data_IF_762635106168
#
_entry.id   IF_762635106168
#
_cell.length_a   1.000
_cell.length_b   1.000
_cell.length_c   1.000
_cell.angle_alpha   90.00
_cell.angle_beta   90.00
_cell.angle_gamma   90.00
#
_symmetry.space_group_name_H-M   'P 1'
#
loop_
_entity.id
_entity.type
_entity.pdbx_description
1 polymer ?
#
# COMPACT_ATOMS: atom_id res chain seq x y z
N UNK A 1 58.10 4.18 1.38
CA UNK A 1 57.93 2.99 1.76
C UNK A 1 56.70 2.49 0.99
N UNK A 2 56.42 2.04 -0.63
CA UNK A 2 54.64 1.73 -1.31
C UNK A 2 54.65 -0.01 -0.55
N UNK A 3 53.68 -0.17 0.02
CA UNK A 3 53.03 -1.36 0.31
C UNK A 3 53.27 -2.41 -1.02
N UNK A 4 53.58 -3.46 -0.51
CA UNK A 4 53.61 -4.51 -1.95
C UNK A 4 52.53 -4.94 -2.62
N UNK A 5 52.42 -4.62 -3.73
CA UNK A 5 50.99 -4.73 -4.67
C UNK A 5 50.21 -5.81 -3.94
N UNK A 6 50.14 -7.02 -3.30
CA UNK A 6 49.60 -8.04 -3.11
C UNK A 6 48.44 -7.89 -1.83
N UNK A 7 48.98 -6.41 -0.97
CA UNK A 7 47.77 -5.53 -0.29
C UNK A 7 46.68 -4.60 -0.81
N UNK A 8 46.68 -4.69 -2.09
CA UNK A 8 45.86 -3.67 -2.64
C UNK A 8 44.95 -4.22 -3.37
N UNK A 9 45.14 -6.16 -3.67
CA UNK A 9 44.29 -6.65 -4.39
C UNK A 9 43.13 -7.15 -3.62
N UNK A 10 43.54 -7.18 -2.34
CA UNK A 10 42.40 -7.39 -1.15
C UNK A 10 41.06 -6.88 -0.90
N UNK A 11 41.45 -5.25 -1.22
CA UNK A 11 40.32 -4.17 -1.04
C UNK A 11 39.24 -4.49 -2.21
N UNK A 12 39.43 -4.94 -3.53
CA UNK A 12 38.81 -4.64 -4.93
C UNK A 12 37.77 -6.12 -4.66
N UNK A 13 37.88 -6.97 -3.93
CA UNK A 13 37.20 -8.35 -4.00
C UNK A 13 35.71 -8.28 -3.11
N UNK A 14 35.13 -6.83 -2.96
CA UNK A 14 34.02 -6.98 -2.48
C UNK A 14 32.82 -7.89 -3.51
N UNK A 15 32.00 -8.85 -2.83
CA UNK A 15 31.07 -9.40 -3.97
C UNK A 15 30.46 -8.30 -4.06
N UNK A 16 30.31 -8.28 -5.12
CA UNK A 16 29.32 -6.86 -5.96
C UNK A 16 28.30 -7.39 -6.67
N UNK A 17 27.96 -9.23 -6.33
CA UNK A 17 26.83 -9.88 -6.95
C UNK A 17 26.15 -9.89 -5.97
N UNK A 18 24.64 -9.33 -5.41
CA UNK A 18 23.86 -9.95 -4.40
C UNK A 18 23.58 -11.58 -4.96
N UNK A 19 23.37 -12.42 -3.84
CA UNK A 19 23.45 -13.90 -3.76
C UNK A 19 22.13 -14.60 -4.99
N UNK A 20 21.90 -15.16 -5.15
CA UNK A 20 20.73 -16.15 -6.03
C UNK A 20 19.31 -15.75 -5.08
N UNK A 21 19.39 -16.13 -3.77
CA UNK A 21 18.37 -15.70 -2.79
C UNK A 21 17.89 -13.88 -2.89
N UNK A 22 18.86 -13.27 -2.54
CA UNK A 22 18.56 -11.89 -2.70
C UNK A 22 18.00 -11.43 -4.19
N UNK A 23 18.44 -12.08 -5.20
CA UNK A 23 18.30 -11.68 -6.41
C UNK A 23 16.29 -11.73 -6.84
N UNK A 24 16.12 -13.25 -6.17
CA UNK A 24 14.44 -14.07 -5.93
C UNK A 24 13.91 -13.38 -5.53
N UNK A 25 14.16 -12.73 -4.28
CA UNK A 25 13.55 -11.94 -3.10
C UNK A 25 13.16 -10.84 -3.30
N UNK A 26 13.81 -9.93 -4.33
CA UNK A 26 13.58 -8.66 -5.50
C UNK A 26 12.77 -8.60 -6.25
N UNK A 27 12.70 -9.98 -6.95
CA UNK A 27 11.72 -10.05 -8.16
C UNK A 27 10.50 -10.59 -7.34
N UNK A 28 10.05 -11.16 -6.12
CA UNK A 28 8.67 -11.55 -5.96
C UNK A 28 8.17 -10.52 -5.05
N UNK A 29 9.15 -9.48 -4.51
CA UNK A 29 9.04 -8.32 -3.44
C UNK A 29 7.71 -7.76 -3.74
N UNK A 30 7.13 -7.19 -4.92
CA UNK A 30 6.24 -6.14 -5.69
C UNK A 30 5.08 -6.95 -6.23
N UNK A 31 5.52 -8.62 -6.94
CA UNK A 31 3.95 -9.14 -6.86
C UNK A 31 3.36 -9.40 -5.77
N UNK A 32 4.58 -10.10 -4.70
CA UNK A 32 3.35 -10.32 -3.41
C UNK A 32 3.03 -9.50 -2.65
N UNK A 33 3.71 -7.98 -2.94
CA UNK A 33 2.92 -6.33 -1.81
C UNK A 33 1.60 -6.41 -2.63
N UNK A 34 1.60 -6.30 -4.08
CA UNK A 34 0.32 -6.17 -4.86
C UNK A 34 -0.51 -7.18 -4.23
N UNK A 35 -0.22 -8.81 -4.60
CA UNK A 35 -0.67 -9.62 -4.39
C UNK A 35 -1.89 -9.65 -2.54
N UNK A 36 -1.13 -9.05 -1.63
CA UNK A 36 -1.54 -8.75 -0.31
C UNK A 36 -2.05 -7.54 -0.07
N UNK A 37 -2.06 -6.88 -0.70
CA UNK A 37 -2.76 -5.34 -0.60
C UNK A 37 -4.02 -5.40 -1.55
N UNK A 38 -3.88 -5.90 -2.65
CA UNK A 38 -5.03 -6.55 -3.47
C UNK A 38 -6.38 -6.83 -2.42
N UNK A 39 -5.85 -8.43 -1.69
CA UNK A 39 -6.52 -9.41 -0.70
C UNK A 39 -6.89 -8.69 0.46
N UNK A 40 -6.48 -7.97 0.93
CA UNK A 40 -6.80 -6.89 2.22
C UNK A 40 -8.08 -6.04 1.77
N UNK A 41 -7.95 -5.72 0.97
CA UNK A 41 -9.17 -4.83 0.00
C UNK A 41 -10.32 -5.22 -0.10
N UNK A 42 -10.17 -7.05 -0.58
CA UNK A 42 -11.45 -7.55 -1.29
C UNK A 42 -11.66 -8.60 0.31
N UNK A 43 -10.82 -8.79 1.27
CA UNK A 43 -11.26 -8.58 1.95
C UNK A 43 -12.33 -7.92 3.15
N UNK A 44 -11.61 -6.66 3.13
CA UNK A 44 -12.45 -5.96 4.09
C UNK A 44 -13.73 -5.08 3.47
N UNK A 45 -13.85 -5.49 2.18
CA UNK A 45 -14.92 -4.48 1.62
C UNK A 45 -15.48 -6.01 1.04
N UNK A 46 -15.27 -7.22 1.82
CA UNK A 46 -16.58 -8.43 1.77
C UNK A 46 -17.49 -8.07 2.94
N UNK A 47 -16.25 -8.15 4.20
CA UNK A 47 -16.92 -7.67 5.14
C UNK A 47 -17.78 -6.27 5.31
N UNK A 48 -17.72 -5.48 4.52
CA UNK A 48 -18.51 -4.26 5.01
C UNK A 48 -20.15 -4.62 3.57
N UNK A 49 -19.81 -4.95 2.83
CA UNK A 49 -20.71 -6.15 1.50
C UNK A 49 -21.64 -6.87 2.77
N UNK A 50 -21.29 -7.63 3.09
CA UNK A 50 -22.26 -8.66 4.01
C UNK A 50 -22.52 -8.08 5.61
N UNK A 51 -22.29 -6.58 6.01
CA UNK A 51 -22.78 -5.84 7.09
C UNK A 51 -22.21 -6.05 8.11
N UNK A 52 -20.76 -7.26 8.25
CA UNK A 52 -20.33 -7.94 8.93
C UNK A 52 -19.11 -7.07 9.38
N UNK A 53 -18.98 -6.04 9.43
CA UNK A 53 -17.85 -5.26 9.36
C UNK A 53 -17.57 -4.36 10.99
N UNK A 54 -16.41 -4.45 11.33
CA UNK A 54 -16.21 -3.79 12.62
C UNK A 54 -16.48 -2.04 12.58
N UNK A 55 -16.42 -1.43 11.47
CA UNK A 55 -16.10 0.18 11.40
C UNK A 55 -17.25 0.58 10.84
N UNK A 56 -18.68 -0.26 11.03
CA UNK A 56 -20.08 0.09 10.57
C UNK A 56 -20.34 1.63 11.08
N UNK A 57 -20.10 1.56 12.56
CA UNK A 57 -20.50 2.16 13.61
C UNK A 57 -19.63 3.88 13.53
N UNK A 58 -18.22 3.26 12.95
CA UNK A 58 -17.34 4.46 12.75
C UNK A 58 -17.83 5.35 11.68
N UNK A 59 -18.12 4.61 11.00
CA UNK A 59 -18.87 5.13 9.43
C UNK A 59 -19.95 5.96 9.55
N UNK A 60 -21.21 6.04 10.26
CA UNK A 60 -21.85 6.16 10.46
C UNK A 60 -22.12 7.18 11.34
N UNK A 61 -20.74 7.43 12.12
CA UNK A 61 -21.00 8.87 12.36
C UNK A 61 -19.71 9.82 12.13
N UNK A 62 -19.20 9.80 11.16
CA UNK A 62 -18.06 10.25 10.19
C UNK A 62 -19.06 11.12 9.08
N UNK A 63 -20.22 10.46 8.27
CA UNK A 63 -20.65 11.04 7.80
C UNK A 63 -22.32 11.00 7.90
N UNK A 64 -22.81 12.06 9.01
CA UNK A 64 -24.23 12.34 9.42
C UNK A 64 -25.56 12.28 8.43
N UNK A 65 -25.05 13.28 7.46
CA UNK A 65 -26.03 13.15 6.23
C UNK A 65 -26.28 12.29 5.03
N UNK A 66 -25.58 11.26 5.28
CA UNK A 66 -25.97 10.03 4.38
C UNK A 66 -26.15 8.75 5.23
N UNK A 67 -27.01 8.03 4.21
CA UNK A 67 -27.25 6.78 5.26
C UNK A 67 -26.24 5.96 5.36
N UNK A 68 -25.99 5.76 6.49
CA UNK A 68 -24.53 4.95 6.94
C UNK A 68 -24.35 3.44 5.77
N UNK A 69 -25.67 2.61 6.22
CA UNK A 69 -25.87 1.36 5.86
C UNK A 69 -25.57 1.41 4.00
N UNK A 70 -26.21 2.52 3.34
CA UNK A 70 -25.79 2.66 1.60
C UNK A 70 -24.05 3.26 1.65
N UNK A 71 -23.97 3.88 2.45
CA UNK A 71 -22.21 4.39 2.75
C UNK A 71 -21.69 3.68 3.00
N UNK A 72 -21.47 2.57 3.84
CA UNK A 72 -20.78 1.43 3.70
C UNK A 72 -20.69 0.48 2.96
N UNK A 73 -22.13 0.18 2.83
CA UNK A 73 -22.09 -0.77 1.25
C UNK A 73 -20.96 -0.77 0.33
N UNK A 74 -21.50 0.95 0.23
CA UNK A 74 -20.56 1.99 -1.78
C UNK A 74 -18.96 1.26 -1.31
N UNK A 75 -18.80 1.82 -0.37
CA UNK A 75 -17.31 1.63 0.29
C UNK A 75 -16.41 0.05 0.58
N UNK A 76 -17.71 -0.77 0.32
CA UNK A 76 -17.42 -2.54 0.76
C UNK A 76 -17.09 -2.74 -0.65
N UNK A 77 -18.30 -2.15 -1.96
CA UNK A 77 -18.15 -2.23 -2.79
C UNK A 77 -16.72 -1.97 -3.95
N UNK A 78 -16.63 -0.41 -3.50
CA UNK A 78 -15.04 0.12 -3.84
C UNK A 78 -14.14 -0.84 -3.48
N UNK A 79 -13.93 -0.83 -2.53
CA UNK A 79 -12.44 -2.13 -1.65
C UNK A 79 -12.58 -3.27 -2.91
N UNK A 80 -13.54 -3.87 -2.89
CA UNK A 80 -13.66 -5.34 -3.53
C UNK A 80 -13.28 -4.94 -4.87
N UNK A 81 -13.83 -4.17 -5.83
CA UNK A 81 -13.06 -4.17 -7.12
C UNK A 81 -12.11 -3.28 -7.29
N UNK A 82 -11.59 -2.39 -6.45
CA UNK A 82 -10.10 -2.36 -6.19
C UNK A 82 -8.82 -3.26 -5.70
N UNK A 83 -9.35 -3.73 -4.73
CA UNK A 83 -8.94 -4.99 -4.37
C UNK A 83 -8.23 -5.85 -5.94
N UNK A 84 -9.26 -6.73 -6.78
CA UNK A 84 -9.03 -7.50 -7.44
C UNK A 84 -9.00 -6.91 -8.91
N UNK A 85 -9.42 -5.14 -9.11
CA UNK A 85 -8.28 -4.68 -9.75
C UNK A 85 -6.74 -4.86 -9.38
N UNK A 86 -6.11 -4.49 -7.96
CA UNK A 86 -4.82 -4.96 -8.26
C UNK A 86 -4.37 -6.06 -8.22
N UNK A 87 -5.17 -7.25 -8.08
CA UNK A 87 -4.48 -8.60 -7.77
C UNK A 87 -4.46 -8.98 -9.87
N UNK A 88 -5.12 -8.69 -10.20
CA UNK A 88 -5.44 -8.61 -12.02
C UNK A 88 -4.65 -7.99 -12.62
N UNK A 89 -4.23 -7.03 -11.91
CA UNK A 89 -2.96 -6.21 -12.56
C UNK A 89 -4.06 -5.09 -13.68
N UNK A 90 -4.99 -4.30 -13.57
CA UNK A 90 -6.00 -3.72 -14.47
C UNK A 90 -5.35 -2.37 -13.98
N UNK A 91 -4.82 -1.68 -15.20
CA UNK A 91 -4.62 0.22 -14.58
C UNK A 91 -3.60 0.24 -13.64
N UNK A 92 -2.82 -0.64 -13.27
CA UNK A 92 -2.08 -0.41 -12.13
C UNK A 92 -1.70 0.73 -11.28
N UNK A 93 -1.16 1.75 -11.99
CA UNK A 93 -0.96 2.90 -11.70
C UNK A 93 -2.14 3.66 -11.11
N UNK A 94 -2.99 3.67 -11.84
CA UNK A 94 -4.70 4.27 -11.54
C UNK A 94 -4.85 3.62 -10.49
N UNK A 95 -5.28 2.47 -10.27
CA UNK A 95 -5.68 1.60 -8.91
C UNK A 95 -4.70 1.77 -7.58
N UNK A 96 -3.43 2.16 -7.63
CA UNK A 96 -2.94 2.10 -6.79
C UNK A 96 -2.89 3.64 -6.27
N UNK A 97 -3.21 4.68 -7.13
CA UNK A 97 -3.47 5.76 -6.99
C UNK A 97 -4.98 5.90 -6.21
N UNK A 98 -5.99 5.33 -6.85
CA UNK A 98 -6.97 5.15 -5.93
C UNK A 98 -7.05 4.60 -4.97
N UNK A 99 -6.12 3.46 -4.52
CA UNK A 99 -6.41 2.76 -3.52
C UNK A 99 -5.72 4.24 -2.14
N UNK A 100 -4.12 4.30 -2.53
CA UNK A 100 -4.06 5.35 -1.64
C UNK A 100 -5.12 6.19 -1.43
N UNK A 101 -5.60 7.42 -2.22
CA UNK A 101 -6.86 8.30 -1.81
C UNK A 101 -7.33 7.65 -1.21
N UNK A 102 -8.53 6.69 -1.06
CA UNK A 102 -9.17 5.97 -0.60
C UNK A 102 -8.82 5.71 1.12
N UNK A 103 -7.80 5.03 1.29
CA UNK A 103 -6.87 5.03 2.32
C UNK A 103 -6.55 6.49 3.22
N UNK A 104 -5.74 7.19 2.56
CA UNK A 104 -5.61 8.75 3.17
C UNK A 104 -7.16 8.50 3.59
N UNK A 105 -8.58 8.89 2.86
CA UNK A 105 -9.58 9.32 3.37
C UNK A 105 -9.87 8.76 4.75
N UNK A 106 -9.70 7.89 5.18
CA UNK A 106 -9.68 7.13 6.24
C UNK A 106 -9.14 7.95 7.47
N UNK A 107 -7.91 8.55 7.00
CA UNK A 107 -7.55 9.64 8.21
C UNK A 107 -8.15 10.53 8.75
N UNK A 108 -9.48 10.95 7.93
CA UNK A 108 -10.31 11.97 8.17
C UNK A 108 -11.31 11.88 10.13
N UNK A 109 -10.94 10.38 10.10
CA UNK A 109 -11.88 10.29 11.46
C UNK A 109 -10.53 10.14 12.47
N UNK A 110 -9.52 10.79 12.60
CA UNK A 110 -8.82 11.18 13.34
C UNK A 110 -8.77 12.60 13.57
N UNK A 111 -9.76 13.36 12.85
CA UNK A 111 -10.11 14.93 13.14
C UNK A 111 -11.61 14.74 13.36
N UNK A 112 -11.91 13.81 12.95
CA UNK A 112 -13.78 14.13 12.65
C UNK A 112 -13.90 13.50 13.74
N UNK A 113 -13.72 12.63 14.42
CA UNK A 113 -13.91 11.98 15.86
C UNK A 113 -12.62 11.49 16.55
N UNK A 114 -12.04 12.06 17.15
CA UNK A 114 -11.17 12.15 18.15
C UNK A 114 -11.49 11.47 19.49
N UNK A 115 -12.63 11.48 20.17
CA UNK A 115 -12.80 10.54 21.28
C UNK A 115 -13.45 9.65 20.91
N UNK A 116 -13.59 9.31 19.48
CA UNK A 116 -12.64 7.53 19.33
C UNK A 116 -11.88 7.08 18.65
N UNK A 117 -10.45 7.72 17.92
CA UNK A 117 -9.75 7.59 18.27
C UNK A 117 -8.25 7.73 19.14
N UNK A 118 -8.53 8.61 20.04
CA UNK A 118 -7.62 8.39 20.82
C UNK A 118 -8.03 8.94 22.45
N UNK A 119 -7.77 8.25 23.61
CA UNK A 119 -7.63 8.05 24.54
C UNK A 119 -7.77 9.37 25.38
N UNK A 120 -9.02 9.66 26.07
CA UNK A 120 -8.69 10.91 27.05
C UNK A 120 -8.12 11.99 25.99
N UNK A 121 -8.49 12.51 24.62
CA UNK A 121 -8.22 13.55 23.88
C UNK A 121 -6.97 13.85 23.44
N UNK A 122 -5.81 12.72 24.13
CA UNK A 122 -4.81 12.99 23.81
C UNK A 122 -4.27 12.49 22.29
N UNK A 123 -3.56 12.81 21.94
CA UNK A 123 -3.38 12.60 20.33
C UNK A 123 -2.43 11.28 20.17
N UNK A 124 -1.39 11.12 21.57
CA UNK A 124 -0.47 10.50 21.44
C UNK A 124 -0.82 8.60 22.28
N UNK A 125 -2.29 9.07 22.64
CA UNK A 125 -2.55 7.64 23.01
C UNK A 125 -3.48 7.29 22.26
N UNK A 126 -3.56 6.16 21.31
CA UNK A 126 -4.18 5.95 20.06
C UNK A 126 -5.17 4.55 20.99
N UNK A 127 -6.77 4.64 20.83
CA UNK A 127 -7.25 3.51 20.96
C UNK A 127 -7.58 2.65 20.14
N UNK A 128 -8.18 1.25 20.15
CA UNK A 128 -7.76 0.15 19.11
C UNK A 128 -8.08 0.36 17.61
N UNK A 129 -8.88 1.67 17.44
CA UNK A 129 -9.46 2.20 16.13
C UNK A 129 -8.63 2.81 15.88
N UNK A 130 -7.93 4.22 16.20
CA UNK A 130 -6.73 5.13 16.35
C UNK A 130 -5.46 4.04 15.51
N UNK A 131 -4.90 3.24 16.24
CA UNK A 131 -4.19 2.12 15.78
C UNK A 131 -4.27 1.66 14.29
N UNK A 132 -6.17 1.30 13.96
CA UNK A 132 -6.15 0.66 12.95
C UNK A 132 -5.97 1.60 11.77
N UNK A 133 -6.32 3.14 12.31
CA UNK A 133 -6.28 3.92 11.02
C UNK A 133 -5.16 4.06 11.01
N UNK A 134 -4.23 4.33 11.52
CA UNK A 134 -2.54 4.48 11.80
C UNK A 134 -1.76 3.41 10.76
N UNK A 135 -2.25 2.34 11.03
CA UNK A 135 -1.83 1.41 10.32
C UNK A 135 -1.82 1.27 9.00
N UNK A 136 -3.06 2.21 8.44
CA UNK A 136 -3.74 2.48 6.64
C UNK A 136 -1.83 2.84 6.42
N UNK A 137 -1.17 3.69 7.46
CA UNK A 137 0.31 4.30 6.42
C UNK A 137 1.25 3.33 5.90
N UNK A 138 1.46 2.06 6.17
CA UNK A 138 1.77 0.60 5.93
C UNK A 138 1.44 0.05 4.39
N UNK A 139 -0.18 0.25 4.30
CA UNK A 139 -0.75 0.07 3.46
C UNK A 139 -0.97 0.96 1.80
N UNK A 140 -0.86 2.51 2.53
CA UNK A 140 -0.40 3.64 1.57
C UNK A 140 0.71 3.44 0.93
N UNK A 141 1.73 3.15 1.65
CA UNK A 141 2.95 2.95 1.31
C UNK A 141 3.42 1.73 0.23
N UNK A 142 2.50 0.69 0.79
CA UNK A 142 2.96 -0.20 -0.35
C UNK A 142 1.99 -0.18 -1.33
N UNK A 143 1.26 0.76 -1.23
CA UNK A 143 0.82 1.16 -2.50
C UNK A 143 1.11 2.32 -3.54
N UNK A 144 1.72 3.01 -2.81
CA UNK A 144 2.71 4.03 -3.54
C UNK A 144 4.17 2.89 -4.07
N UNK A 145 4.75 2.05 -3.28
CA UNK A 145 5.44 1.15 -3.90
C UNK A 145 5.50 0.65 -5.09
N UNK A 146 3.93 -0.15 -5.23
CA UNK A 146 3.21 -0.78 -5.97
C UNK A 146 3.19 0.50 -7.34
N UNK A 147 2.66 1.42 -7.42
CA UNK A 147 2.78 2.51 -8.16
C UNK A 147 3.47 2.68 -8.76
N UNK A 148 4.76 2.73 -7.77
CA UNK A 148 6.13 3.28 -8.48
C UNK A 148 6.84 2.26 -9.71
N UNK A 149 6.16 1.16 -8.81
CA UNK A 149 7.18 -0.30 -10.00
C UNK A 149 6.52 -0.68 -10.96
N UNK A 150 5.63 0.11 -11.30
CA UNK A 150 4.80 0.12 -12.45
C UNK A 150 5.36 1.04 -13.66
N UNK A 151 5.90 2.18 -13.14
CA UNK A 151 6.24 3.06 -14.14
C UNK A 151 7.49 2.60 -14.61
N UNK A 152 8.78 2.08 -14.89
CA UNK A 152 9.63 1.55 -15.62
C UNK A 152 9.27 1.18 -16.78
N UNK A 153 8.17 -0.21 -17.19
CA UNK A 153 8.04 -0.80 -18.20
C UNK A 153 7.77 0.41 -19.15
N UNK A 154 7.28 1.12 -19.20
CA UNK A 154 7.03 1.73 -20.34
C UNK A 154 8.33 2.88 -20.98
N UNK A 155 9.27 3.07 -19.84
CA UNK A 155 10.32 3.64 -20.35
C UNK A 155 11.58 2.68 -21.00
N UNK A 156 11.26 1.01 -20.95
CA UNK A 156 12.67 0.52 -21.27
C UNK A 156 12.03 0.21 -22.70
N UNK A 157 11.01 -0.19 -23.10
CA UNK A 157 10.49 -0.30 -24.58
C UNK A 157 10.81 1.27 -25.11
N UNK A 158 10.48 2.47 -25.09
CA UNK A 158 10.81 3.17 -25.46
C UNK A 158 12.09 3.60 -25.65
N UNK A 159 12.92 3.12 -24.77
CA UNK A 159 14.54 3.60 -25.06
C UNK A 159 15.21 2.37 -26.37
N UNK A 160 14.75 1.15 -26.05
CA UNK A 160 14.77 0.00 -26.84
C UNK A 160 14.86 0.78 -28.11
N UNK A 161 13.23 1.36 -28.62
CA UNK A 161 13.02 1.89 -29.90
C UNK A 161 13.82 2.65 -30.69
N UNK A 162 14.58 3.81 -29.60
CA UNK A 162 15.34 4.60 -29.99
C UNK A 162 17.10 4.40 -30.45
N UNK A 163 17.07 3.59 -29.53
CA UNK A 163 18.83 2.81 -29.46
C UNK A 163 18.91 1.97 -30.68
N UNK A 164 17.62 1.73 -31.69
CA UNK A 164 17.48 0.67 -32.92
C UNK A 164 17.39 1.77 -34.14
N UNK A 165 17.34 3.18 -34.03
CA UNK A 165 17.66 3.92 -35.47
C UNK A 165 19.22 4.67 -35.49
#
# INVERSE_FOLDING_TARGET
MVPPAKEVMWMTEFPSRPDAPANTLRTLSIPLLRGSLGLVFVWFGALKVTGTTPVADLVARTVPWLDPGVFVLTLGVVEVVLGIALVVGFRLRWVALLVVLHLAGTFATLVTQPSVAFQTGNPLLLTMTGEFVVKNLVLITAGLAVMSADAPVRQRVARAGVARR
#
